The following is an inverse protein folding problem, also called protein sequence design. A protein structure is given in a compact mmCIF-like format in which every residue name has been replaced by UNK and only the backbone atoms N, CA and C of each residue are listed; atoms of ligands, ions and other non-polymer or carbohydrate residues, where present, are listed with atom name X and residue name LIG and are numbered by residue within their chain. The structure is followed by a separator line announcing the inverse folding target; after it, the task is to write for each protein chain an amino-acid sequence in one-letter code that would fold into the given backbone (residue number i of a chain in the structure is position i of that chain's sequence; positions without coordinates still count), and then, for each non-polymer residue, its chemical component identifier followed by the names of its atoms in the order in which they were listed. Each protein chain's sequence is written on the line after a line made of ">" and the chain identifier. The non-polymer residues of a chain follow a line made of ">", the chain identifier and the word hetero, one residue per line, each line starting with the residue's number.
data_IF_346945918899
#
_entry.id   IF_346945918899
#
_cell.length_a   1.000
_cell.length_b   1.000
_cell.length_c   1.000
_cell.angle_alpha   90.00
_cell.angle_beta   90.00
_cell.angle_gamma   90.00
#
_symmetry.space_group_name_H-M   'P 1'
#
loop_
_entity.id
_entity.type
_entity.pdbx_description
1 polymer ?
#
# COMPACT_ATOMS: atom_id res chain seq x y z
N UNK A 1 -14.88 11.07 -15.11
CA UNK A 1 -14.48 11.58 -13.70
C UNK A 1 -13.65 9.90 -13.19
N UNK A 2 -14.45 8.99 -13.22
CA UNK A 2 -13.99 7.44 -12.23
C UNK A 2 -12.23 7.01 -13.11
N UNK A 3 -12.72 6.97 -14.85
CA UNK A 3 -11.79 6.33 -15.48
C UNK A 3 -10.04 7.51 -15.90
N UNK A 4 -10.58 8.67 -15.41
CA UNK A 4 -9.22 9.39 -15.22
C UNK A 4 -8.44 8.99 -13.77
N UNK A 5 -9.47 9.09 -12.87
CA UNK A 5 -8.60 8.89 -11.63
C UNK A 5 -8.15 6.75 -11.63
N UNK A 6 -8.61 6.45 -12.40
CA UNK A 6 -8.04 4.85 -12.84
C UNK A 6 -6.86 5.14 -13.47
N UNK A 7 -6.96 5.42 -14.45
CA UNK A 7 -5.02 5.98 -15.18
C UNK A 7 -4.27 6.77 -14.54
N UNK A 8 -4.70 7.49 -13.46
CA UNK A 8 -3.71 8.43 -12.68
C UNK A 8 -3.35 7.77 -11.89
N UNK A 9 -3.97 6.41 -10.91
CA UNK A 9 -3.08 5.63 -9.97
C UNK A 9 -2.45 4.73 -10.63
N UNK A 10 -2.20 4.33 -11.54
CA UNK A 10 -2.04 3.00 -12.53
C UNK A 10 -0.67 3.93 -13.33
N UNK A 11 -0.58 5.48 -13.82
CA UNK A 11 0.99 6.24 -13.90
C UNK A 11 1.40 6.22 -12.63
N UNK A 12 1.23 7.21 -11.44
CA UNK A 12 1.11 6.73 -10.05
C UNK A 12 2.60 5.75 -9.60
N UNK A 13 1.59 4.67 -9.84
CA UNK A 13 2.41 3.51 -9.70
C UNK A 13 3.78 2.85 -10.35
N UNK A 14 3.18 3.14 -11.80
CA UNK A 14 4.48 3.00 -12.92
C UNK A 14 4.29 3.73 -14.33
N UNK A 15 4.82 4.02 -14.91
CA UNK A 15 4.46 4.47 -16.30
C UNK A 15 3.94 3.65 -17.50
N UNK A 16 4.75 2.33 -17.30
CA UNK A 16 4.53 1.00 -18.57
C UNK A 16 2.64 0.63 -18.01
N UNK A 17 2.29 0.55 -17.07
CA UNK A 17 1.04 0.79 -16.93
C UNK A 17 0.03 1.24 -17.63
N UNK A 18 0.34 2.36 -17.78
CA UNK A 18 -0.73 3.11 -18.94
C UNK A 18 -1.05 2.70 -19.69
N UNK A 19 0.16 1.79 -20.93
CA UNK A 19 -0.19 0.67 -21.80
C UNK A 19 -1.06 -0.24 -21.71
N UNK A 20 -1.60 -0.62 -19.99
CA UNK A 20 -2.73 -1.65 -20.28
C UNK A 20 -4.41 -1.00 -20.11
N UNK A 21 -3.79 0.66 -20.37
CA UNK A 21 -5.10 1.48 -20.05
C UNK A 21 -5.86 1.03 -21.90
N UNK A 22 -7.54 1.55 -21.44
CA UNK A 22 -8.24 1.61 -23.17
C UNK A 22 -7.74 3.34 -23.35
N UNK A 23 -7.21 3.36 -24.30
CA UNK A 23 -6.86 4.82 -24.77
C UNK A 23 -7.58 4.85 -25.88
N UNK A 24 -7.83 5.84 -26.37
CA UNK A 24 -8.38 6.36 -27.70
C UNK A 24 -7.81 6.60 -28.43
N UNK A 25 -7.63 6.40 -30.10
CA UNK A 25 -6.41 6.60 -31.01
C UNK A 25 -5.54 7.64 -31.33
N UNK A 26 -6.63 9.06 -30.71
CA UNK A 26 -5.83 10.42 -30.36
C UNK A 26 -4.99 10.08 -29.51
N UNK A 27 -4.89 9.76 -28.28
CA UNK A 27 -4.01 9.58 -27.46
C UNK A 27 -2.82 8.75 -27.13
N UNK A 28 -3.25 7.29 -27.97
CA UNK A 28 -1.77 6.47 -28.91
C UNK A 28 -1.25 7.23 -29.76
N UNK A 29 -1.71 8.21 -30.40
CA UNK A 29 -0.73 9.01 -31.32
C UNK A 29 0.16 9.77 -30.69
N UNK A 30 0.09 9.98 -29.56
CA UNK A 30 0.59 11.08 -28.70
C UNK A 30 1.38 10.29 -27.29
N UNK A 31 1.30 9.15 -27.82
CA UNK A 31 2.51 8.71 -26.53
C UNK A 31 3.44 7.61 -27.68
N UNK A 32 4.67 7.52 -26.96
CA UNK A 32 5.45 6.40 -27.18
C UNK A 32 5.97 5.71 -26.39
N UNK A 33 4.82 4.67 -27.13
CA UNK A 33 4.27 3.41 -26.71
C UNK A 33 5.42 2.24 -26.43
N UNK A 34 6.62 2.79 -27.30
CA UNK A 34 7.98 1.72 -26.99
C UNK A 34 8.83 1.73 -26.04
N UNK A 35 8.98 3.20 -25.75
CA UNK A 35 9.11 3.90 -24.59
C UNK A 35 8.78 3.49 -23.17
N UNK A 36 7.53 3.54 -23.26
CA UNK A 36 6.38 2.90 -22.24
C UNK A 36 7.13 1.27 -21.91
N UNK A 37 7.01 0.80 -23.02
CA UNK A 37 7.17 -1.02 -23.28
C UNK A 37 8.43 -1.15 -22.52
N UNK A 38 9.74 -0.10 -23.32
CA UNK A 38 11.04 -0.18 -22.21
C UNK A 38 11.38 0.11 -20.70
N UNK A 39 10.55 1.15 -20.16
CA UNK A 39 10.18 1.40 -18.98
C UNK A 39 9.86 0.30 -18.11
N UNK A 40 9.54 -0.40 -18.79
CA UNK A 40 8.58 -2.22 -17.97
C UNK A 40 9.26 -2.83 -16.87
N UNK A 41 10.54 -2.98 -17.60
CA UNK A 41 11.90 -3.45 -16.97
C UNK A 41 12.37 -2.71 -15.80
N UNK A 42 12.28 -1.45 -15.81
CA UNK A 42 13.26 -0.66 -14.64
C UNK A 42 12.21 -0.08 -13.80
N UNK A 43 12.28 -1.10 -12.61
CA UNK A 43 11.24 -0.61 -11.49
C UNK A 43 11.91 0.76 -10.68
N UNK A 44 12.61 1.59 -10.89
CA UNK A 44 12.99 2.87 -11.08
C UNK A 44 11.85 3.79 -11.75
N UNK A 45 11.86 3.50 -12.77
CA UNK A 45 10.52 4.32 -13.85
C UNK A 45 9.38 4.52 -12.60
N UNK A 46 9.06 3.82 -11.97
CA UNK A 46 7.85 3.92 -11.20
C UNK A 46 7.79 4.87 -9.75
N UNK A 47 7.46 5.49 -9.89
CA UNK A 47 7.50 5.92 -8.03
C UNK A 47 7.43 5.25 -7.01
N UNK A 48 6.15 4.69 -6.94
CA UNK A 48 5.48 3.59 -6.02
C UNK A 48 6.13 2.47 -6.04
N UNK A 49 6.64 1.83 -7.39
CA UNK A 49 7.11 0.80 -7.55
C UNK A 49 8.68 0.85 -7.08
N UNK A 50 9.40 1.82 -7.21
CA UNK A 50 10.77 1.95 -6.72
C UNK A 50 10.36 1.80 -5.22
N UNK A 51 9.72 2.66 -4.21
CA UNK A 51 9.40 2.47 -2.93
C UNK A 51 9.64 1.35 -2.42
N UNK A 52 8.27 0.19 -2.87
CA UNK A 52 7.55 -0.99 -2.63
C UNK A 52 9.34 -1.43 -2.88
N UNK A 53 9.91 -1.87 -4.12
CA UNK A 53 10.83 -2.74 -4.32
C UNK A 53 12.20 -2.25 -3.25
N UNK A 54 12.27 -1.24 -2.32
CA UNK A 54 13.57 -1.15 -1.67
C UNK A 54 12.93 -1.32 -0.43
N UNK A 55 11.58 -0.72 0.22
CA UNK A 55 11.05 -1.39 1.12
C UNK A 55 10.95 -3.05 1.25
N UNK A 56 11.21 -4.13 0.06
CA UNK A 56 11.03 -5.42 0.61
C UNK A 56 12.31 -5.84 0.38
N UNK A 57 13.54 -5.50 -0.37
CA UNK A 57 14.22 -5.18 -0.06
C UNK A 57 14.96 -5.06 1.05
N UNK A 58 14.95 -3.95 2.14
CA UNK A 58 15.43 -3.97 3.24
C UNK A 58 15.01 -4.77 4.13
N UNK A 59 13.06 -4.90 4.14
CA UNK A 59 12.56 -5.95 5.04
C UNK A 59 12.93 -7.43 5.17
N UNK A 60 13.37 -7.91 3.71
CA UNK A 60 13.58 -9.16 3.25
C UNK A 60 15.30 -9.24 4.20
N UNK A 61 16.12 -8.63 4.53
CA UNK A 61 17.41 -8.67 5.23
C UNK A 61 17.18 -8.27 6.86
N UNK A 62 16.09 -7.72 7.11
CA UNK A 62 15.76 -7.65 8.64
C UNK A 62 14.65 -8.97 8.52
N UNK A 63 14.06 -10.05 7.92
CA UNK A 63 13.48 -11.00 8.13
C UNK A 63 11.98 -10.82 8.39
N UNK A 64 11.48 -9.49 7.95
CA UNK A 64 10.07 -9.06 7.71
C UNK A 64 9.37 -9.21 6.46
N UNK A 65 7.83 -9.75 6.96
CA UNK A 65 7.08 -9.85 5.42
C UNK A 65 5.84 -9.02 5.15
N UNK A 66 6.45 -8.54 4.02
CA UNK A 66 5.51 -7.53 3.23
C UNK A 66 3.82 -7.91 2.84
N UNK A 67 3.38 -6.81 3.10
CA UNK A 67 1.71 -7.59 2.60
C UNK A 67 1.30 -6.22 1.98
N UNK A 68 1.01 -6.74 0.22
CA UNK A 68 0.62 -5.15 -0.45
C UNK A 68 -0.76 -5.43 -1.01
N UNK A 69 -0.90 -4.34 -0.53
CA UNK A 69 -2.52 -4.40 -1.66
C UNK A 69 -3.01 -3.16 -2.48
N UNK A 70 -3.51 -3.56 -3.71
CA UNK A 70 -3.79 -2.45 -4.63
C UNK A 70 -5.33 -3.35 -5.16
N UNK A 71 -6.10 -2.43 -5.88
CA UNK A 71 -6.81 -2.46 -5.78
C UNK A 71 -7.43 -2.76 -7.82
N UNK A 72 -6.43 -2.88 -7.84
CA UNK A 72 -5.63 -3.10 -9.45
C UNK A 72 -4.89 -4.67 -9.75
N UNK A 73 -5.32 -5.08 -10.50
CA UNK A 73 -3.88 -6.43 -10.75
C UNK A 73 -3.14 -6.01 -11.65
N UNK A 74 -3.13 -5.23 -12.35
CA UNK A 74 -1.92 -4.62 -13.11
C UNK A 74 -0.58 -4.38 -12.55
N UNK A 75 -0.61 -3.42 -11.11
CA UNK A 75 0.04 -2.98 -10.49
C UNK A 75 0.84 -4.17 -9.77
N UNK A 76 -0.08 -5.53 -9.28
CA UNK A 76 0.33 -6.53 -8.80
C UNK A 76 0.71 -7.33 -9.56
N UNK A 77 1.09 -7.70 -10.84
CA UNK A 77 1.73 -8.11 -11.89
C UNK A 77 2.59 -8.14 -12.01
N UNK A 78 3.15 -6.40 -12.21
CA UNK A 78 4.44 -5.66 -12.39
C UNK A 78 5.48 -5.58 -11.65
N UNK A 79 4.70 -5.40 -9.99
CA UNK A 79 5.60 -5.78 -9.06
C UNK A 79 6.14 -7.49 -9.02
N UNK A 80 5.10 -8.25 -9.28
CA UNK A 80 5.41 -9.59 -9.49
C UNK A 80 6.59 -10.06 -9.74
N UNK A 81 6.53 -9.08 -11.37
CA UNK A 81 7.78 -9.41 -12.31
C UNK A 81 9.04 -8.91 -11.86
N UNK A 82 8.78 -7.49 -10.94
CA UNK A 82 10.11 -7.09 -10.69
C UNK A 82 10.66 -7.62 -9.60
N UNK A 83 9.91 -8.43 -9.35
CA UNK A 83 10.49 -9.25 -7.78
C UNK A 83 11.08 -10.32 -7.96
N UNK A 84 10.86 -10.98 -9.43
CA UNK A 84 11.37 -12.11 -10.11
C UNK A 84 12.17 -12.15 -10.68
N UNK A 85 12.88 -11.11 -11.46
CA UNK A 85 13.20 -10.37 -12.30
C UNK A 85 14.76 -9.24 -11.46
N UNK A 86 14.54 -9.10 -10.12
CA UNK A 86 15.73 -8.43 -9.26
C UNK A 86 16.10 -9.40 -8.65
N UNK A 87 15.26 -10.11 -7.42
CA UNK A 87 15.85 -10.88 -6.94
C UNK A 87 15.82 -12.54 -6.62
N UNK A 88 15.86 -12.60 -8.11
CA UNK A 88 15.31 -14.08 -8.53
C UNK A 88 14.26 -14.74 -7.69
N UNK A 89 13.19 -14.29 -7.33
CA UNK A 89 12.42 -14.92 -6.39
C UNK A 89 11.05 -15.63 -7.18
N UNK A 90 11.24 -17.08 -6.25
CA UNK A 90 10.16 -18.22 -7.48
C UNK A 90 8.81 -17.61 -6.71
N UNK A 91 7.86 -17.06 -7.77
CA UNK A 91 6.22 -17.68 -7.05
C UNK A 91 5.45 -18.21 -6.08
N UNK A 92 4.73 -19.16 -5.72
CA UNK A 92 4.43 -19.94 -5.00
C UNK A 92 5.28 -19.77 -3.78
N UNK A 93 6.72 -19.45 -3.52
CA UNK A 93 7.20 -19.74 -2.73
C UNK A 93 7.89 -18.72 -2.06
N UNK A 94 8.83 -17.47 -2.26
CA UNK A 94 9.12 -16.03 -1.98
C UNK A 94 8.09 -15.10 -1.92
N UNK A 95 7.41 -14.73 -3.32
CA UNK A 95 6.21 -14.32 -3.96
C UNK A 95 4.84 -15.14 -3.85
N UNK A 96 4.27 -14.63 -3.25
CA UNK A 96 2.57 -15.28 -3.11
C UNK A 96 1.56 -14.31 -3.53
N UNK A 97 0.52 -14.64 -4.40
CA UNK A 97 -0.07 -13.64 -4.70
C UNK A 97 -1.63 -13.97 -4.70
N UNK A 98 -2.42 -13.39 -4.18
CA UNK A 98 -4.15 -13.68 -3.87
C UNK A 98 -4.94 -12.56 -4.22
N UNK A 99 -6.13 -13.24 -5.62
CA UNK A 99 -7.03 -12.58 -6.10
C UNK A 99 -8.51 -12.89 -5.86
N UNK A 100 -9.22 -11.95 -6.05
CA UNK A 100 -10.63 -12.52 -5.37
C UNK A 100 -11.35 -13.71 -6.24
N UNK A 101 -11.05 -14.11 -7.53
CA UNK A 101 -11.53 -15.06 -8.01
C UNK A 101 -10.96 -16.01 -7.88
N UNK A 102 -10.22 -16.72 -6.45
CA UNK A 102 -9.37 -17.66 -6.30
C UNK A 102 -10.21 -18.63 -5.11
N UNK A 103 -10.26 -19.74 -5.23
CA UNK A 103 -10.99 -20.71 -4.40
C UNK A 103 -10.13 -21.11 -3.15
N UNK A 104 -11.46 -20.82 -2.17
CA UNK A 104 -11.08 -21.08 -0.79
C UNK A 104 -9.78 -21.83 -0.36
N UNK A 105 -9.45 -22.74 -0.67
CA UNK A 105 -8.66 -24.06 -0.43
C UNK A 105 -7.51 -23.51 -1.08
N UNK A 106 -7.15 -22.65 -2.31
CA UNK A 106 -5.53 -22.77 -2.26
C UNK A 106 -5.79 -20.91 -1.69
N UNK A 107 -6.80 -20.18 -1.45
CA UNK A 107 -6.16 -18.89 -0.43
C UNK A 107 -5.86 -19.19 0.60
N UNK A 108 -6.63 -20.43 1.20
CA UNK A 108 -6.40 -20.81 3.15
C UNK A 108 -4.29 -21.48 2.85
N UNK A 109 -4.42 -21.86 1.93
CA UNK A 109 -3.09 -22.38 1.41
C UNK A 109 -1.96 -21.40 1.89
N UNK A 110 -2.22 -20.38 0.64
CA UNK A 110 -0.98 -19.00 0.64
C UNK A 110 -1.77 -18.60 2.09
N UNK A 111 -2.35 -18.59 3.07
CA UNK A 111 -3.15 -17.90 4.33
C UNK A 111 -1.51 -18.41 4.95
N UNK A 112 -1.79 -19.60 5.43
CA UNK A 112 -1.00 -20.72 6.03
C UNK A 112 0.47 -20.56 5.58
N UNK A 113 1.02 -20.47 4.53
CA UNK A 113 2.39 -20.33 4.09
C UNK A 113 2.29 -19.26 3.89
N UNK A 114 2.29 -17.96 4.08
CA UNK A 114 2.44 -16.64 4.55
C UNK A 114 2.73 -16.20 6.08
N UNK A 115 1.55 -17.08 7.14
CA UNK A 115 1.39 -16.48 8.35
C UNK A 115 2.53 -17.96 8.79
N UNK A 116 3.06 -18.83 8.35
CA UNK A 116 4.18 -19.66 8.71
C UNK A 116 5.60 -19.11 8.93
N UNK A 117 6.06 -18.55 10.46
CA UNK A 117 7.43 -18.38 10.60
C UNK A 117 8.45 -19.31 10.14
N UNK A 118 8.15 -20.80 9.84
CA UNK A 118 9.53 -21.33 8.72
C UNK A 118 9.08 -21.26 7.56
N UNK A 119 8.54 -20.67 6.76
CA UNK A 119 8.37 -20.35 5.66
C UNK A 119 9.24 -19.46 4.81
N UNK A 120 9.65 -19.53 3.52
CA UNK A 120 10.61 -18.57 2.85
C UNK A 120 9.59 -17.53 2.06
N UNK A 121 8.19 -17.33 2.39
CA UNK A 121 7.28 -16.12 2.27
C UNK A 121 7.69 -14.59 2.56
N UNK A 122 8.56 -13.93 1.49
CA UNK A 122 8.74 -12.76 1.84
C UNK A 122 7.30 -11.90 1.84
N UNK A 123 6.71 -12.06 0.26
CA UNK A 123 5.85 -10.76 0.06
C UNK A 123 5.32 -11.48 -0.33
N UNK A 124 3.17 -10.83 0.04
CA UNK A 124 2.20 -11.40 -0.08
C UNK A 124 1.53 -10.11 -1.25
N UNK A 125 1.53 -10.39 -2.52
CA UNK A 125 0.76 -9.17 -3.12
C UNK A 125 -1.10 -9.54 -3.15
N UNK A 126 -1.92 -8.70 -2.69
CA UNK A 126 -3.46 -8.97 -2.41
C UNK A 126 -4.13 -7.97 -3.20
N UNK A 127 -5.53 -8.32 -4.06
CA UNK A 127 -6.35 -7.37 -4.12
C UNK A 127 -7.29 -7.17 -3.00
N UNK A 128 -7.01 -5.70 -3.33
CA UNK A 128 -8.40 -5.37 -1.82
C UNK A 128 -9.31 -6.02 -1.66
N UNK A 129 -10.13 -6.44 -2.93
CA UNK A 129 -11.31 -7.61 -2.77
C UNK A 129 -11.33 -8.80 -2.01
N UNK A 130 -10.26 -8.75 -1.91
CA UNK A 130 -10.06 -10.73 -1.25
C UNK A 130 -10.36 -10.20 0.16
N UNK A 131 -10.37 -8.94 0.83
CA UNK A 131 -10.13 -8.63 2.10
C UNK A 131 -11.78 -8.41 2.83
N UNK A 132 -12.90 -8.81 1.64
CA UNK A 132 -14.00 -9.17 2.34
C UNK A 132 -14.70 -10.13 2.89
N UNK A 133 -13.47 -11.26 2.78
CA UNK A 133 -13.71 -12.67 2.90
C UNK A 133 -13.06 -13.32 4.26
N UNK A 134 -13.16 -11.89 5.41
CA UNK A 134 -12.34 -12.46 7.00
C UNK A 134 -11.09 -12.76 6.93
N UNK A 135 -10.15 -12.81 5.96
CA UNK A 135 -9.04 -13.87 5.70
C UNK A 135 -8.20 -12.98 7.29
N UNK A 136 -7.03 -13.90 8.01
CA UNK A 136 -5.92 -13.55 8.65
C UNK A 136 -4.64 -13.63 8.23
N UNK A 137 -3.90 -12.43 8.01
CA UNK A 137 -2.56 -12.26 7.96
C UNK A 137 -1.80 -11.70 8.59
N UNK A 138 -1.91 -12.85 9.79
CA UNK A 138 -0.66 -12.16 10.85
C UNK A 138 0.35 -12.38 10.67
N UNK A 139 1.22 -12.84 9.87
CA UNK A 139 2.65 -12.72 9.33
C UNK A 139 3.29 -11.63 9.05
N UNK A 140 2.20 -10.92 8.51
CA UNK A 140 2.57 -9.66 8.02
C UNK A 140 3.16 -8.27 9.18
N UNK A 141 4.75 -7.86 9.16
CA UNK A 141 4.44 -7.08 9.87
C UNK A 141 5.16 -5.37 8.81
N UNK A 142 4.89 -5.68 7.99
CA UNK A 142 4.92 -4.47 7.07
C UNK A 142 3.21 -4.42 5.97
N UNK A 143 2.63 -3.37 6.05
CA UNK A 143 1.54 -3.57 5.01
C UNK A 143 1.55 -2.41 4.22
N UNK A 144 1.36 -2.25 2.78
CA UNK A 144 1.86 -1.00 1.54
C UNK A 144 0.41 -0.89 1.30
N UNK A 145 -0.15 -0.05 1.32
CA UNK A 145 -1.60 0.87 0.60
C UNK A 145 -0.80 0.98 -0.78
N UNK A 146 -0.86 0.89 -1.70
CA UNK A 146 -0.49 1.38 -2.93
C UNK A 146 -1.63 2.65 -3.99
N UNK A 147 -2.54 2.06 -3.75
CA UNK A 147 -3.76 2.98 -4.30
C UNK A 147 -4.46 3.70 -3.05
N UNK A 148 -4.66 4.94 -3.05
CA UNK A 148 -5.74 5.41 -1.70
C UNK A 148 -7.52 4.95 -2.56
N UNK A 149 -8.41 4.51 -1.96
CA UNK A 149 -9.59 4.03 -1.99
C UNK A 149 -10.61 4.72 -1.63
N UNK A 150 -11.63 4.87 -2.26
CA UNK A 150 -12.84 6.09 -2.54
C UNK A 150 -13.80 5.84 -0.56
N UNK A 151 -13.30 4.80 -0.28
CA UNK A 151 -13.91 3.85 1.06
C UNK A 151 -13.17 3.38 1.79
N UNK A 152 -12.66 4.76 2.91
CA UNK A 152 -11.87 4.46 4.24
C UNK A 152 -11.83 2.98 4.75
N UNK A 153 -13.23 2.60 4.91
CA UNK A 153 -13.53 0.80 5.89
C UNK A 153 -12.82 0.06 4.45
N UNK A 154 -12.51 0.24 3.28
CA UNK A 154 -12.18 -0.89 2.81
C UNK A 154 -10.20 -1.06 3.08
N UNK A 155 -9.91 0.28 3.02
CA UNK A 155 -8.35 0.29 3.83
C UNK A 155 -8.73 -0.12 5.18
N UNK A 156 -9.20 0.30 5.75
CA UNK A 156 -9.33 -0.29 7.42
C UNK A 156 -9.58 -1.83 7.55
N UNK A 157 -10.58 -2.25 6.61
CA UNK A 157 -10.34 -3.78 6.97
C UNK A 157 -9.70 -4.70 6.38
N UNK A 158 -8.64 -4.00 5.25
CA UNK A 158 -7.67 -4.28 4.75
C UNK A 158 -6.31 -4.77 5.79
N UNK A 159 -6.44 -3.63 6.63
CA UNK A 159 -4.94 -3.27 7.46
C UNK A 159 -5.69 -4.08 8.71
N UNK A 160 -6.90 -4.63 9.14
CA UNK A 160 -7.35 -5.42 10.13
C UNK A 160 -7.04 -6.93 9.80
N UNK A 161 -6.90 -7.35 8.63
CA UNK A 161 -6.02 -8.75 8.19
C UNK A 161 -4.65 -8.71 8.85
N UNK A 162 -4.09 -7.81 8.93
CA UNK A 162 -2.63 -8.01 9.27
C UNK A 162 -2.27 -7.66 11.17
N UNK A 163 -2.81 -6.35 11.71
CA UNK A 163 -3.55 -6.16 12.49
C UNK A 163 -4.55 -6.50 13.22
N UNK A 164 -4.66 -7.69 13.60
CA UNK A 164 -5.32 -9.22 14.24
C UNK A 164 -5.01 -9.58 15.18
N UNK A 165 -5.63 -10.25 16.17
CA UNK A 165 -5.57 -11.35 17.25
C UNK A 165 -4.99 -12.08 17.49
N UNK A 166 -3.62 -12.64 17.35
CA UNK A 166 -2.15 -13.47 16.90
C UNK A 166 -0.87 -12.91 16.30
N UNK A 167 -1.16 -11.51 16.25
CA UNK A 167 -0.03 -10.91 15.93
C UNK A 167 0.32 -10.30 16.76
N UNK A 168 1.89 -10.82 16.77
CA UNK A 168 3.39 -10.42 17.88
C UNK A 168 4.12 -9.37 17.49
N UNK A 169 4.05 -8.70 16.28
CA UNK A 169 5.10 -7.69 15.81
C UNK A 169 4.65 -6.51 15.80
N UNK A 170 5.09 -5.24 15.96
CA UNK A 170 4.67 -4.15 15.31
C UNK A 170 4.35 -3.88 13.73
N UNK A 171 2.86 -3.62 13.63
CA UNK A 171 2.59 -3.39 12.12
C UNK A 171 2.57 -2.15 11.44
N UNK A 172 3.71 -1.79 10.66
CA UNK A 172 4.24 -0.80 10.02
C UNK A 172 2.90 -0.28 8.81
N UNK A 173 1.94 0.51 8.63
CA UNK A 173 0.98 0.53 7.49
C UNK A 173 1.90 1.92 6.59
N UNK A 174 1.91 1.75 5.29
CA UNK A 174 2.38 3.04 4.20
C UNK A 174 1.29 3.00 3.08
N UNK A 175 0.67 4.42 3.21
CA UNK A 175 -0.36 4.68 2.64
C UNK A 175 0.38 5.46 1.38
N UNK A 176 0.61 5.12 0.33
CA UNK A 176 1.56 5.70 -0.89
C UNK A 176 0.51 6.66 -2.14
N UNK A 177 1.05 7.86 -2.19
CA UNK A 177 0.77 8.83 -2.44
C UNK A 177 0.92 9.70 -3.23
N UNK A 178 0.96 9.84 -4.40
CA UNK A 178 1.93 10.86 -5.64
C UNK A 178 1.68 11.75 -5.50
N UNK A 179 2.51 12.80 -5.36
CA UNK A 179 1.95 14.39 -5.33
C UNK A 179 1.85 15.01 -7.06
N UNK A 180 1.11 15.71 -7.12
CA UNK A 180 1.02 16.71 -8.51
C UNK A 180 -0.46 15.56 -8.80
N UNK A 181 -0.81 14.72 -8.04
CA UNK A 181 -2.15 13.90 -9.02
C UNK A 181 -3.28 14.04 -8.01
N UNK A 182 -4.27 13.89 -7.84
CA UNK A 182 -5.50 13.91 -7.23
C UNK A 182 -5.65 12.65 -6.14
N UNK A 183 -4.50 12.24 -5.90
CA UNK A 183 -4.47 11.04 -4.74
C UNK A 183 -4.60 11.89 -3.37
N UNK A 184 -3.57 12.63 -3.68
CA UNK A 184 -3.92 13.79 -2.43
C UNK A 184 -5.03 14.43 -1.70
N UNK A 185 -6.03 14.75 -3.03
CA UNK A 185 -7.29 15.46 -2.55
C UNK A 185 -7.96 14.00 -2.02
N UNK A 186 -8.22 13.32 -3.14
CA UNK A 186 -8.88 11.84 -2.82
C UNK A 186 -8.56 11.47 -1.47
N UNK A 187 -7.19 11.44 -0.62
CA UNK A 187 -7.13 10.67 0.67
C UNK A 187 -7.99 11.92 1.51
N UNK A 188 -7.41 13.22 1.57
CA UNK A 188 -8.44 14.25 2.17
C UNK A 188 -9.54 14.15 2.25
N UNK A 189 -10.39 13.97 1.23
CA UNK A 189 -11.85 13.54 1.58
C UNK A 189 -12.38 12.34 2.18
N UNK A 190 -11.36 11.21 1.70
CA UNK A 190 -11.54 9.87 2.87
C UNK A 190 -11.03 10.48 4.56
N UNK A 191 -10.77 10.91 4.86
CA UNK A 191 -9.98 11.50 6.13
C UNK A 191 -11.23 12.68 6.77
N UNK A 192 -12.05 13.10 6.01
CA UNK A 192 -12.77 14.08 6.19
C UNK A 192 -14.16 12.89 6.42
N UNK A 193 -14.21 12.36 5.26
CA UNK A 193 -15.52 10.94 5.32
C UNK A 193 -15.00 10.42 6.99
N UNK A 194 -14.27 9.45 6.99
CA UNK A 194 -13.93 9.26 8.56
C UNK A 194 -14.29 9.80 9.80
N UNK A 195 -13.66 11.23 9.51
CA UNK A 195 -14.29 12.00 10.53
C UNK A 195 -15.92 12.26 11.15
N UNK A 196 -16.09 12.52 9.57
CA UNK A 196 -17.86 12.58 10.08
C UNK A 196 -18.24 11.54 10.84
N UNK A 197 -17.85 10.13 9.78
CA UNK A 197 -18.20 9.06 10.64
C UNK A 197 -18.18 9.00 12.37
N UNK A 198 -16.87 9.16 12.48
CA UNK A 198 -16.44 8.62 13.98
C UNK A 198 -17.46 9.93 14.72
N UNK A 199 -18.00 11.27 14.73
CA UNK A 199 -18.63 11.84 15.04
C UNK A 199 -19.91 11.77 15.93
N UNK A 200 -20.57 11.30 14.37
CA UNK A 200 -21.97 10.33 14.81
C UNK A 200 -21.99 9.55 15.29
N UNK A 201 -20.63 8.67 15.69
CA UNK A 201 -20.71 7.72 16.31
C UNK A 201 -20.50 7.50 18.22
N UNK A 202 -19.83 8.55 17.73
CA UNK A 202 -19.23 9.31 19.18
C UNK A 202 -20.35 9.91 19.90
N UNK A 203 -21.17 10.41 19.38
CA UNK A 203 -22.20 11.42 20.36
C UNK A 203 -23.06 10.20 20.82
N UNK A 204 -23.24 9.20 20.73
CA UNK A 204 -23.90 8.06 21.39
C UNK A 204 -23.10 7.21 22.90
N UNK A 205 -21.79 7.74 22.88
CA UNK A 205 -20.76 6.98 24.20
C UNK A 205 -20.35 7.96 25.08
N UNK A 206 -21.26 8.67 25.78
CA UNK A 206 -19.98 9.52 27.30
C UNK A 206 -18.91 8.58 27.69
N UNK A 207 -17.74 8.97 27.12
CA UNK A 207 -16.44 8.20 28.04
C UNK A 207 -15.74 9.52 27.28
N UNK A 208 -15.35 10.24 28.51
CA UNK A 208 -14.22 10.82 29.11
C UNK A 208 -13.21 10.48 29.04
N UNK A 209 -12.10 9.94 28.06
CA UNK A 209 -10.73 9.33 28.44
C UNK A 209 -9.77 10.83 28.52
N UNK A 210 -9.11 11.14 29.58
CA UNK A 210 -8.26 11.99 30.02
C UNK A 210 -7.00 11.31 28.89
N UNK A 211 -6.26 12.51 28.49
CA UNK A 211 -4.93 11.94 27.92
C UNK A 211 -3.82 13.08 27.84
N UNK A 212 -2.91 12.91 28.28
CA UNK A 212 -1.53 13.29 28.40
C UNK A 212 -1.05 13.38 27.21
N UNK A 213 -0.45 14.43 26.74
CA UNK A 213 0.49 14.84 25.50
C UNK A 213 1.82 13.94 25.05
N UNK A 214 1.29 12.58 24.49
CA UNK A 214 3.01 11.80 24.39
C UNK A 214 3.03 12.08 22.58
N UNK A 215 4.05 12.91 22.60
CA UNK A 215 5.39 13.07 21.35
C UNK A 215 5.80 11.43 21.20
N UNK A 216 4.91 11.25 20.37
CA UNK A 216 5.24 9.84 19.80
C UNK A 216 5.58 9.72 17.99
N UNK A 217 7.03 9.54 18.32
CA UNK A 217 8.23 9.33 17.28
C UNK A 217 7.81 7.74 17.07
N UNK A 218 7.55 7.43 15.84
CA UNK A 218 7.40 6.00 15.65
C UNK A 218 8.75 5.65 14.85
N UNK A 219 9.88 5.19 15.57
CA UNK A 219 11.27 5.04 14.88
C UNK A 219 11.14 3.57 13.80
N UNK A 220 10.97 4.12 12.60
CA UNK A 220 10.94 3.05 11.44
C UNK A 220 12.11 2.96 10.82
N UNK A 221 12.51 2.13 11.49
CA UNK A 221 14.43 1.77 11.04
C UNK A 221 14.77 1.65 9.78
N UNK A 222 13.26 1.37 8.50
CA UNK A 222 13.28 0.57 7.42
C UNK A 222 12.75 2.31 6.50
N UNK A 223 11.84 2.67 6.55
CA UNK A 223 11.82 4.68 6.41
C UNK A 223 12.88 5.26 6.49
N UNK A 224 13.81 5.23 7.98
CA UNK A 224 14.63 6.44 7.98
C UNK A 224 15.83 5.71 6.72
N UNK A 225 16.05 4.42 7.19
CA UNK A 225 16.50 3.59 5.97
C UNK A 225 16.78 4.35 4.89
N UNK A 226 15.74 4.46 4.02
CA UNK A 226 15.16 4.78 2.87
C UNK A 226 15.19 6.17 2.67
N UNK A 227 15.27 7.47 4.03
CA UNK A 227 15.00 8.63 4.09
C UNK A 227 16.81 9.62 3.88
N UNK A 228 17.48 8.17 4.36
CA UNK A 228 18.92 8.50 4.54
C UNK A 228 19.59 8.39 3.23
N UNK A 229 19.08 7.50 2.20
CA UNK A 229 20.01 7.05 1.12
C UNK A 229 19.66 7.96 0.63
N UNK A 230 21.23 8.75 -0.21
CA UNK A 230 20.83 9.74 -1.52
C UNK A 230 20.40 9.95 -2.59
N UNK A 231 20.24 8.78 -3.09
CA UNK A 231 19.37 8.58 -4.46
C UNK A 231 17.95 8.28 -4.28
N UNK A 232 16.96 8.28 -2.74
CA UNK A 232 15.91 8.26 -2.93
C UNK A 232 15.53 9.30 -2.30
N UNK A 233 16.13 10.12 -1.87
CA UNK A 233 16.11 11.53 -0.83
C UNK A 233 14.39 12.36 -2.14
N UNK A 234 15.04 12.15 -3.03
CA UNK A 234 13.98 12.94 -4.41
C UNK A 234 12.96 12.40 -4.35
N UNK A 235 12.60 11.35 -3.76
CA UNK A 235 11.16 10.37 -3.63
C UNK A 235 10.25 10.88 -2.36
N UNK A 236 11.08 11.36 -1.49
CA UNK A 236 10.05 11.71 -0.87
C UNK A 236 9.81 13.02 -0.40
N UNK A 237 8.56 13.72 -0.68
CA UNK A 237 8.52 15.20 -0.89
C UNK A 237 7.57 15.27 0.85
N UNK A 238 7.08 14.41 1.08
CA UNK A 238 6.33 14.24 2.61
C UNK A 238 6.19 13.14 3.20
N UNK A 239 6.34 13.02 4.17
CA UNK A 239 5.98 11.35 5.18
C UNK A 239 5.16 12.04 6.53
N UNK A 240 3.76 11.92 6.19
CA UNK A 240 2.92 12.14 7.36
C UNK A 240 2.90 10.59 8.11
N UNK A 241 3.09 10.72 9.44
CA UNK A 241 3.06 9.87 10.90
C UNK A 241 1.40 10.09 11.11
N UNK A 242 0.61 9.18 10.98
CA UNK A 242 -0.50 9.43 11.21
C UNK A 242 -0.50 9.39 13.04
N UNK A 243 -1.12 10.20 13.94
CA UNK A 243 -0.64 9.68 15.23
C UNK A 243 -2.10 8.45 15.98
N UNK A 244 -2.00 7.16 16.67
CA UNK A 244 -2.35 6.64 16.88
C UNK A 244 -3.85 7.13 17.66
N UNK A 245 -5.19 6.64 16.86
CA UNK A 245 -6.08 7.30 16.94
C UNK A 245 -6.08 7.88 18.48
N UNK A 246 -6.22 9.47 18.33
CA UNK A 246 -6.53 10.20 19.33
C UNK A 246 -6.42 11.82 18.71
N UNK A 247 -5.58 12.17 17.84
CA UNK A 247 -5.46 13.14 17.60
C UNK A 247 -5.17 13.58 15.91
N UNK A 248 -6.42 12.98 15.31
CA UNK A 248 -6.61 13.31 13.89
C UNK A 248 -7.35 15.38 13.73
N UNK A 249 -6.88 16.28 14.94
CA UNK A 249 -7.60 17.43 14.80
C UNK A 249 -6.63 18.51 14.57
N UNK A 250 -5.27 17.97 15.40
CA UNK A 250 -4.50 19.00 15.42
C UNK A 250 -3.16 18.95 13.78
N UNK A 251 -3.29 18.15 13.33
CA UNK A 251 -2.52 18.12 12.17
C UNK A 251 -2.55 18.08 10.71
N UNK A 252 -4.55 19.09 10.41
CA UNK A 252 -4.67 19.32 9.57
C UNK A 252 -5.39 20.87 9.61
N UNK A 253 -4.85 21.25 10.63
CA UNK A 253 -4.91 22.74 10.63
C UNK A 253 -3.97 23.40 10.29
N UNK A 254 -4.27 23.70 8.81
CA UNK A 254 -4.01 24.86 7.96
C UNK A 254 -4.08 26.34 8.72
N UNK A 255 -3.43 26.95 9.49
CA UNK A 255 -3.39 27.74 9.63
C UNK A 255 -4.18 29.32 9.12
N UNK A 256 -4.83 29.60 9.67
CA UNK A 256 -5.89 30.77 8.81
C UNK A 256 -5.10 31.46 8.11
#
# INVERSE_FOLDING_TARGET
>A
MLKFDHRAALISVHPYLFTQCRLTEEEKSGIDQAALEASRLIPSEGVKTRFVMELVRLSAVRNEKVLIFSQYLGPLDLIQDHLKGFFGWAEGKKILKMEGKMGQKDRQNLINAFNDPKSEAKVLLASTKCCSEGINLVGASRVVLLDVVWNPSVERQAICRAYRLGQKKIVYTYHLMTSGTTEGDKYCRQAEKERLSELVFTSSSNEQCKHTNADTCIDDGIVEDMVADVNLKGMFEKIIYQPKEKNLVETFSIAS
#
